data_IF_356044938930
#
_entry.id   IF_356044938930
#
_cell.length_a   1.000
_cell.length_b   1.000
_cell.length_c   1.000
_cell.angle_alpha   90.00
_cell.angle_beta   90.00
_cell.angle_gamma   90.00
#
_symmetry.space_group_name_H-M   'P 1'
#
loop_
_entity.id
_entity.type
_entity.pdbx_description
1 polymer ?
#
# COMPACT_ATOMS: atom_id res chain seq x y z
N UNK A 1 1.48 24.57 9.21
CA UNK A 1 1.17 24.16 11.01
C UNK A 1 1.26 22.53 10.49
N UNK A 2 2.32 22.65 11.59
CA UNK A 2 2.92 21.30 12.37
C UNK A 2 1.78 20.21 13.10
N UNK A 3 1.73 19.56 12.85
CA UNK A 3 0.26 18.41 13.25
C UNK A 3 1.21 17.98 15.04
N UNK A 4 0.56 18.60 15.81
CA UNK A 4 0.85 17.55 17.09
C UNK A 4 0.56 16.65 17.78
N UNK A 5 1.07 15.52 17.18
CA UNK A 5 0.29 14.50 17.40
C UNK A 5 0.91 13.48 18.72
N UNK A 6 1.62 13.97 19.48
CA UNK A 6 2.42 14.05 20.87
C UNK A 6 0.77 14.56 22.42
N UNK A 7 1.02 15.25 21.17
CA UNK A 7 -0.33 16.31 22.28
C UNK A 7 -1.51 15.35 21.75
N UNK A 8 -1.81 14.71 20.48
CA UNK A 8 -3.40 14.49 20.79
C UNK A 8 -3.53 13.16 21.65
N UNK A 9 -1.72 12.47 21.18
CA UNK A 9 -2.09 10.66 22.19
C UNK A 9 -1.79 11.39 23.81
N UNK A 10 -1.57 12.38 24.30
CA UNK A 10 -1.78 13.06 25.44
C UNK A 10 -2.37 13.22 25.94
N UNK A 11 -3.77 13.40 25.07
CA UNK A 11 -5.05 13.90 25.45
C UNK A 11 -5.68 12.71 25.51
N UNK A 12 -5.71 11.76 24.31
CA UNK A 12 -6.27 10.66 24.47
C UNK A 12 -6.13 9.43 25.32
N UNK A 13 -4.84 9.61 26.07
CA UNK A 13 -4.63 8.70 27.22
C UNK A 13 -5.79 9.30 28.53
N UNK A 14 -5.22 10.72 28.68
CA UNK A 14 -5.89 11.23 29.85
C UNK A 14 -7.42 11.17 29.27
N UNK A 15 -8.69 10.53 28.27
CA UNK A 15 -9.58 10.55 28.34
C UNK A 15 -9.92 9.03 28.65
N UNK A 16 -9.02 8.14 27.76
CA UNK A 16 -8.95 6.75 28.34
C UNK A 16 -9.46 6.22 29.74
N UNK A 17 -8.23 7.16 30.73
CA UNK A 17 -7.73 7.23 32.36
C UNK A 17 -9.28 7.76 32.86
N UNK A 18 -10.37 8.02 32.08
CA UNK A 18 -11.87 8.47 32.80
C UNK A 18 -12.52 7.77 32.61
N UNK A 19 -12.54 6.58 31.36
CA UNK A 19 -13.20 5.11 31.80
C UNK A 19 -13.97 5.24 30.16
N UNK A 20 -13.65 5.82 29.12
CA UNK A 20 -14.24 6.18 27.70
C UNK A 20 -13.29 5.48 26.87
N UNK A 21 -13.82 4.19 25.84
CA UNK A 21 -13.29 3.14 25.41
C UNK A 21 -12.17 3.53 24.93
N UNK A 22 -11.61 2.41 26.06
CA UNK A 22 -10.44 1.69 25.45
C UNK A 22 -9.73 1.22 24.64
N UNK A 23 -10.74 0.45 23.74
CA UNK A 23 -10.57 -0.02 22.08
C UNK A 23 -10.45 1.22 21.51
N UNK A 24 -11.32 1.84 21.00
CA UNK A 24 -11.15 3.03 20.51
C UNK A 24 -10.14 4.14 20.39
N UNK A 25 -9.84 4.15 21.85
CA UNK A 25 -8.55 5.04 22.38
C UNK A 25 -7.15 4.14 22.06
N UNK A 26 -7.04 3.01 22.20
CA UNK A 26 -6.03 2.43 21.83
C UNK A 26 -5.82 2.44 20.39
N UNK A 27 -6.57 2.43 19.63
CA UNK A 27 -6.46 2.60 17.89
C UNK A 27 -6.08 3.83 17.40
N UNK A 28 -6.65 4.90 18.17
CA UNK A 28 -6.13 6.21 17.67
C UNK A 28 -4.56 7.03 18.19
N UNK A 29 -4.32 5.95 19.54
CA UNK A 29 -3.08 6.59 20.13
C UNK A 29 -2.21 5.28 18.93
N UNK A 30 -2.65 4.42 18.53
CA UNK A 30 -1.93 3.49 17.74
C UNK A 30 -1.41 4.31 16.11
N UNK A 31 -2.68 4.94 15.59
CA UNK A 31 -2.55 5.86 14.37
C UNK A 31 -1.67 6.99 14.85
N UNK A 32 -1.42 7.95 15.98
CA UNK A 32 -0.79 9.43 16.69
C UNK A 32 0.43 8.94 16.48
N UNK A 33 0.92 7.52 16.93
CA UNK A 33 2.55 6.76 17.05
C UNK A 33 2.58 6.64 15.50
N UNK A 34 2.29 6.08 14.58
CA UNK A 34 2.18 6.09 13.24
C UNK A 34 2.28 6.98 12.76
N UNK A 35 1.53 8.21 12.96
CA UNK A 35 1.93 9.68 11.92
C UNK A 35 3.26 10.31 12.54
N UNK A 36 3.69 9.76 13.84
CA UNK A 36 4.69 10.09 14.26
C UNK A 36 6.00 9.68 13.69
N UNK A 37 5.60 8.37 13.52
CA UNK A 37 7.06 7.69 13.06
C UNK A 37 7.25 8.04 11.91
N UNK A 38 5.91 8.38 10.78
CA UNK A 38 6.23 8.61 9.64
C UNK A 38 6.99 10.26 9.35
N UNK A 39 6.69 11.04 10.26
CA UNK A 39 7.24 12.25 10.21
C UNK A 39 9.00 12.34 10.71
N UNK A 40 8.74 11.22 11.87
CA UNK A 40 10.75 10.56 11.89
C UNK A 40 11.18 10.21 10.77
N UNK A 41 10.71 9.44 9.73
CA UNK A 41 10.73 8.62 8.97
C UNK A 41 11.33 9.63 8.11
N UNK A 42 10.25 10.83 7.45
CA UNK A 42 10.72 11.86 6.57
C UNK A 42 12.28 12.64 7.16
N UNK A 43 12.08 12.42 8.09
CA UNK A 43 13.53 13.35 8.86
C UNK A 43 14.34 12.56 8.77
N UNK A 44 14.61 11.30 8.41
CA UNK A 44 15.83 10.49 8.36
C UNK A 44 16.26 10.04 9.93
N UNK A 45 15.17 9.93 10.70
CA UNK A 45 15.85 9.60 12.10
C UNK A 45 14.84 7.54 12.27
N UNK A 46 15.91 7.49 11.96
CA UNK A 46 15.42 5.64 11.48
C UNK A 46 15.07 5.03 12.81
N UNK A 47 15.91 5.36 13.59
CA UNK A 47 15.94 4.40 14.96
C UNK A 47 14.35 4.97 15.90
N UNK A 48 14.22 6.19 15.47
CA UNK A 48 13.35 6.99 16.34
C UNK A 48 11.82 6.76 15.31
N UNK A 49 11.73 6.57 13.87
CA UNK A 49 10.35 6.03 13.19
C UNK A 49 10.23 4.31 13.78
N UNK A 50 11.53 3.76 14.17
CA UNK A 50 11.04 2.18 14.51
C UNK A 50 10.67 1.81 16.16
N UNK A 51 10.76 2.89 16.55
CA UNK A 51 11.04 2.85 17.91
C UNK A 51 8.83 3.50 18.15
N UNK A 52 8.91 4.27 17.24
CA UNK A 52 7.37 4.47 17.46
C UNK A 52 6.04 3.61 16.47
N UNK A 53 6.81 3.27 15.20
CA UNK A 53 5.99 2.05 14.94
C UNK A 53 5.98 0.87 15.39
N UNK A 54 6.92 0.28 15.88
CA UNK A 54 7.04 -0.75 17.12
C UNK A 54 5.70 -0.21 18.17
N UNK A 55 6.13 0.59 18.86
CA UNK A 55 4.88 1.28 19.81
C UNK A 55 3.65 1.59 19.38
N UNK A 56 3.40 1.96 18.23
CA UNK A 56 2.00 1.52 17.31
C UNK A 56 1.24 -0.16 17.43
N UNK A 57 2.41 -1.05 16.92
CA UNK A 57 2.03 -2.73 16.53
C UNK A 57 1.70 -3.15 17.99
N UNK A 58 2.47 -2.68 18.83
CA UNK A 58 2.00 -3.04 20.73
C UNK A 58 0.78 -2.92 20.89
N UNK A 59 0.27 -1.85 20.52
CA UNK A 59 -1.48 -1.43 20.87
C UNK A 59 -2.14 -1.56 19.81
N UNK A 60 -2.03 -2.26 18.37
CA UNK A 60 -2.56 -2.07 17.26
C UNK A 60 -1.73 -3.67 16.05
N UNK A 61 -1.83 -4.87 16.71
CA UNK A 61 -0.50 -5.88 15.92
C UNK A 61 -0.65 -5.57 14.46
N UNK A 62 -1.72 -5.79 13.91
CA UNK A 62 -1.73 -5.53 12.37
C UNK A 62 -2.42 -4.26 11.73
N UNK A 63 -1.87 -2.96 12.56
CA UNK A 63 -1.23 -2.09 11.83
C UNK A 63 -0.89 -1.20 10.57
N UNK A 64 -1.50 -1.42 9.61
CA UNK A 64 -0.79 -1.68 7.89
C UNK A 64 0.05 -0.15 8.40
N UNK A 65 -0.39 1.02 8.19
CA UNK A 65 0.58 1.87 8.22
C UNK A 65 1.89 1.75 9.11
N UNK A 66 1.77 1.42 10.36
CA UNK A 66 2.85 0.73 11.38
C UNK A 66 3.96 -0.14 10.58
N UNK A 67 3.27 -1.24 10.15
CA UNK A 67 4.15 -1.96 9.13
C UNK A 67 4.87 -1.70 7.99
N UNK A 68 3.87 -0.88 7.59
CA UNK A 68 4.47 -0.18 6.30
C UNK A 68 5.56 0.80 6.11
N UNK A 69 5.74 1.40 7.63
CA UNK A 69 6.84 2.17 8.19
C UNK A 69 8.18 1.73 8.52
N UNK A 70 7.78 0.07 9.25
CA UNK A 70 8.72 -0.31 9.51
C UNK A 70 9.37 -0.83 8.22
N UNK A 71 8.41 -1.15 7.44
CA UNK A 71 9.26 -2.00 6.03
C UNK A 71 10.43 -0.63 4.84
N UNK A 72 9.47 0.77 5.30
CA UNK A 72 10.14 1.56 4.45
C UNK A 72 11.83 1.72 5.81
N UNK A 73 11.46 1.21 7.09
CA UNK A 73 12.99 1.53 7.50
C UNK A 73 14.22 0.54 7.34
N UNK A 74 13.54 -0.85 7.47
CA UNK A 74 13.89 -1.61 6.93
C UNK A 74 14.84 -1.99 5.40
N UNK A 75 14.29 -1.39 4.52
CA UNK A 75 14.44 -0.81 3.19
C UNK A 75 15.96 -0.35 3.39
N UNK A 76 15.68 1.03 4.00
CA UNK A 76 16.82 1.98 4.64
C UNK A 76 17.85 1.50 5.42
N UNK A 77 17.45 0.58 5.59
CA UNK A 77 18.89 0.11 6.30
C UNK A 77 19.59 -1.23 5.64
N UNK A 78 18.69 -1.69 4.80
CA UNK A 78 19.37 -2.89 4.24
C UNK A 78 19.01 -3.85 4.50
N UNK A 79 18.19 -4.14 5.34
CA UNK A 79 17.65 -5.39 5.97
C UNK A 79 16.87 -5.76 5.26
N UNK A 80 17.37 -6.93 4.45
CA UNK A 80 16.71 -8.06 4.12
C UNK A 80 15.87 -9.18 4.48
N UNK A 81 16.28 -9.72 5.65
CA UNK A 81 15.69 -10.55 7.13
C UNK A 81 14.40 -9.78 7.16
N UNK A 82 14.14 -8.47 8.10
CA UNK A 82 13.56 -7.85 7.96
C UNK A 82 12.17 -7.16 7.41
N UNK A 83 12.96 -7.02 6.00
CA UNK A 83 12.06 -7.01 4.70
C UNK A 83 11.00 -7.76 4.38
N UNK A 84 11.87 -9.38 4.77
CA UNK A 84 10.79 -10.50 4.17
C UNK A 84 10.07 -10.65 5.16
N UNK A 85 10.75 -10.81 6.79
CA UNK A 85 9.28 -11.18 7.44
C UNK A 85 8.18 -10.00 7.86
N UNK A 86 8.60 -8.88 7.39
CA UNK A 86 7.35 -7.61 7.21
C UNK A 86 6.60 -7.93 5.91
N UNK A 87 6.83 -8.05 5.27
CA UNK A 87 5.97 -8.60 3.84
C UNK A 87 5.53 -10.04 4.00
N UNK A 88 5.86 -11.28 4.67
CA UNK A 88 5.16 -12.22 4.90
C UNK A 88 4.04 -12.26 6.27
N UNK A 89 4.33 -11.27 7.15
CA UNK A 89 2.65 -10.40 8.01
C UNK A 89 2.23 -10.05 7.55
N UNK A 90 2.24 -9.46 6.58
CA UNK A 90 1.38 -8.17 5.97
C UNK A 90 0.48 -9.06 4.78
N UNK A 91 1.46 -10.03 4.00
CA UNK A 91 -0.03 -10.63 3.33
C UNK A 91 -0.43 -11.66 4.21
N UNK A 92 -0.37 -11.95 5.44
CA UNK A 92 -1.10 -13.28 6.17
C UNK A 92 -1.61 -12.22 6.83
N UNK A 93 -1.74 -11.25 7.37
CA UNK A 93 -2.79 -10.54 8.01
C UNK A 93 -3.80 -9.70 7.09
N UNK A 94 -2.88 -8.71 6.72
CA UNK A 94 -3.65 -7.77 5.55
C UNK A 94 -3.11 -7.26 4.76
N UNK A 95 -3.24 -7.82 3.52
CA UNK A 95 -2.62 -7.66 2.47
C UNK A 95 -2.73 -6.56 1.80
N UNK A 96 -3.63 -5.54 1.78
CA UNK A 96 -4.53 -4.12 1.25
C UNK A 96 -3.39 -3.34 1.79
N UNK A 97 -3.26 -3.49 3.15
CA UNK A 97 -1.94 -2.69 3.34
C UNK A 97 -1.53 -1.88 3.09
N UNK A 98 -0.34 -3.12 2.32
CA UNK A 98 0.87 -3.54 1.27
C UNK A 98 0.66 -2.21 -0.10
N UNK A 99 -0.42 -2.40 -0.22
CA UNK A 99 -1.34 -2.13 -1.69
C UNK A 99 -1.04 -0.21 -1.37
N UNK A 100 -1.05 -0.22 -0.35
CA UNK A 100 -1.35 1.60 0.10
C UNK A 100 -0.31 2.20 0.46
N UNK A 101 0.85 1.61 0.34
CA UNK A 101 2.07 1.81 0.48
C UNK A 101 3.00 1.42 -0.47
N UNK A 102 2.89 0.45 -1.87
CA UNK A 102 3.72 -0.04 -2.63
C UNK A 102 4.40 1.11 -3.23
N UNK A 103 4.04 2.07 -3.96
CA UNK A 103 4.82 2.90 -4.21
C UNK A 103 6.09 3.58 -3.18
N UNK A 104 6.16 3.62 -2.00
CA UNK A 104 7.32 3.75 -1.70
C UNK A 104 7.77 2.87 -0.91
N UNK A 105 7.61 1.71 -1.65
CA UNK A 105 8.54 0.14 -0.96
C UNK A 105 8.94 -0.64 -2.45
N UNK A 106 8.11 -0.66 -3.04
CA UNK A 106 8.19 -1.25 -4.72
C UNK A 106 9.70 -1.63 -4.96
N UNK A 107 10.26 -0.46 -5.47
CA UNK A 107 11.81 0.15 -5.37
C UNK A 107 12.45 -1.09 -4.94
N UNK A 108 12.51 -0.82 -3.94
CA UNK A 108 13.39 -1.25 -2.18
C UNK A 108 12.90 -2.86 -2.76
N UNK A 109 11.66 -3.28 -2.83
CA UNK A 109 11.89 -4.62 -2.79
C UNK A 109 12.48 -5.24 -3.40
N UNK A 110 12.18 -4.97 -5.05
CA UNK A 110 12.86 -5.37 -6.39
C UNK A 110 14.09 -5.24 -6.50
N UNK A 111 15.11 -4.11 -5.92
CA UNK A 111 16.51 -4.14 -5.68
C UNK A 111 17.11 -5.09 -4.49
N UNK A 112 16.53 -5.39 -3.19
CA UNK A 112 16.74 -5.81 -2.45
C UNK A 112 16.54 -7.80 -2.33
N UNK A 113 15.84 -8.33 -3.42
CA UNK A 113 15.35 -9.35 -2.99
C UNK A 113 16.36 -9.86 -4.81
N UNK A 114 16.87 -11.21 -4.83
CA UNK A 114 16.98 -11.99 -6.05
C UNK A 114 15.97 -12.23 -6.65
N UNK A 115 16.24 -12.13 -8.18
CA UNK A 115 15.21 -12.59 -8.82
C UNK A 115 14.24 -13.64 -8.88
N UNK A 116 14.89 -14.49 -8.49
CA UNK A 116 14.23 -15.95 -8.68
C UNK A 116 13.23 -15.92 -7.14
N UNK A 117 14.11 -15.30 -6.15
CA UNK A 117 13.33 -14.74 -4.99
C UNK A 117 11.88 -14.15 -4.91
N UNK A 118 11.94 -12.87 -5.86
CA UNK A 118 10.92 -11.94 -6.05
C UNK A 118 10.03 -12.22 -6.88
N UNK A 119 10.49 -13.67 -7.81
CA UNK A 119 9.11 -14.36 -8.62
C UNK A 119 8.50 -15.18 -7.86
N UNK A 120 8.91 -15.82 -7.13
CA UNK A 120 8.42 -16.72 -6.18
C UNK A 120 7.57 -16.01 -4.66
N UNK A 121 7.65 -14.77 -5.13
CA UNK A 121 7.05 -14.18 -3.86
C UNK A 121 6.10 -13.43 -4.82
N UNK A 122 6.27 -12.68 -5.38
CA UNK A 122 4.78 -12.29 -6.34
C UNK A 122 3.57 -13.27 -6.39
N UNK A 123 4.01 -14.72 -6.93
CA UNK A 123 3.31 -16.07 -7.51
C UNK A 123 2.28 -16.11 -6.40
N UNK A 124 3.42 -15.85 -4.96
CA UNK A 124 2.40 -16.80 -3.54
C UNK A 124 1.37 -15.24 -2.96
N UNK A 125 2.00 -13.87 -3.40
CA UNK A 125 1.20 -12.72 -2.94
C UNK A 125 -0.06 -12.80 -3.95
N UNK A 126 0.52 -12.61 -5.71
CA UNK A 126 -0.72 -12.59 -5.96
C UNK A 126 -1.89 -13.81 -6.52
N UNK A 127 -1.86 -14.89 -5.77
CA UNK A 127 -2.56 -15.89 -5.58
C UNK A 127 -3.60 -15.70 -4.57
N UNK A 128 -2.68 -14.90 -3.01
CA UNK A 128 -3.56 -14.75 -2.11
C UNK A 128 -4.18 -13.74 -2.12
N UNK A 129 -4.41 -12.40 -3.04
CA UNK A 129 -4.50 -11.32 -3.13
C UNK A 129 -3.81 -11.24 -4.41
N UNK A 130 -4.77 -10.96 -5.28
CA UNK A 130 -4.71 -10.85 -6.86
C UNK A 130 -4.64 -8.79 -7.22
N UNK A 131 -3.96 -8.01 -6.55
CA UNK A 131 -3.93 -7.05 -6.97
C UNK A 131 -3.21 -6.68 -8.29
N UNK A 132 -3.87 -5.64 -8.68
CA UNK A 132 -3.54 -4.98 -10.10
C UNK A 132 -1.87 -4.87 -10.28
N UNK A 133 -1.37 -3.97 -8.74
CA UNK A 133 0.05 -3.66 -8.70
C UNK A 133 0.84 -5.26 -8.79
N UNK A 134 0.56 -6.24 -8.04
CA UNK A 134 1.23 -7.49 -8.66
C UNK A 134 0.76 -8.32 -9.42
N UNK A 135 0.07 -7.63 -10.35
CA UNK A 135 -0.36 -8.42 -11.66
C UNK A 135 0.81 -8.06 -12.21
N UNK A 136 0.99 -6.46 -12.66
CA UNK A 136 1.67 -5.62 -13.55
C UNK A 136 3.27 -5.72 -13.31
N UNK A 137 3.68 -6.02 -11.79
CA UNK A 137 5.11 -6.87 -11.70
C UNK A 137 5.48 -7.70 -12.20
N UNK A 138 4.40 -8.81 -12.19
CA UNK A 138 4.51 -10.59 -12.59
C UNK A 138 4.24 -10.47 -14.13
N UNK A 139 3.24 -9.10 -14.51
CA UNK A 139 3.87 -9.16 -16.28
C UNK A 139 5.15 -8.60 -16.64
N UNK A 140 5.67 -7.78 -15.85
CA UNK A 140 7.00 -7.54 -16.39
C UNK A 140 8.08 -8.69 -16.36
N UNK A 141 8.19 -9.55 -15.36
CA UNK A 141 8.62 -10.66 -15.44
C UNK A 141 8.64 -11.75 -16.26
N UNK A 142 7.39 -11.89 -16.67
CA UNK A 142 6.90 -12.64 -17.61
C UNK A 142 7.42 -12.15 -19.18
N UNK A 143 7.09 -11.10 -19.26
CA UNK A 143 7.73 -9.80 -20.56
C UNK A 143 9.33 -10.45 -20.75
N UNK A 144 9.90 -10.48 -19.73
CA UNK A 144 11.83 -10.66 -19.90
C UNK A 144 12.07 -12.09 -20.26
N UNK A 145 11.02 -13.28 -19.81
CA UNK A 145 10.73 -14.65 -20.27
C UNK A 145 11.33 -14.92 -21.51
N UNK A 146 10.99 -16.45 -22.07
CA UNK A 146 10.90 -16.76 -22.77
C UNK A 146 9.79 -16.58 -23.79
N UNK A 147 8.54 -16.20 -23.32
CA UNK A 147 7.44 -15.92 -24.22
C UNK A 147 7.41 -14.15 -24.26
N UNK A 148 8.68 -13.33 -23.88
CA UNK A 148 8.30 -12.00 -23.87
C UNK A 148 7.20 -11.34 -23.69
N UNK A 149 7.39 -9.82 -24.23
CA UNK A 149 6.18 -9.03 -23.79
C UNK A 149 4.71 -9.68 -24.18
N UNK A 150 4.37 -10.39 -25.18
CA UNK A 150 3.20 -11.39 -25.62
C UNK A 150 3.13 -11.97 -24.02
N UNK A 151 3.59 -12.68 -23.70
CA UNK A 151 3.30 -13.81 -22.62
C UNK A 151 2.80 -12.70 -21.49
N UNK A 152 3.60 -11.61 -21.31
CA UNK A 152 2.92 -10.15 -19.70
C UNK A 152 1.95 -10.16 -20.52
N UNK A 153 1.36 -9.20 -21.82
CA UNK A 153 -0.25 -8.90 -21.99
C UNK A 153 -0.89 -10.06 -21.83
N UNK A 154 -0.57 -11.18 -22.00
CA UNK A 154 -1.60 -12.24 -21.98
C UNK A 154 -2.42 -12.34 -20.82
N UNK A 155 -1.12 -12.45 -19.93
CA UNK A 155 -1.79 -12.46 -18.00
C UNK A 155 -2.34 -11.18 -17.83
N UNK A 156 -2.05 -10.15 -18.33
CA UNK A 156 -2.76 -8.83 -18.04
C UNK A 156 -3.98 -9.05 -18.54
N UNK A 157 -4.50 -9.20 -19.62
CA UNK A 157 -5.67 -9.73 -20.25
C UNK A 157 -6.15 -10.36 -19.18
N UNK A 158 -6.23 -11.54 -18.87
CA UNK A 158 -6.23 -12.71 -17.63
C UNK A 158 -6.91 -11.85 -16.55
N UNK A 159 -5.96 -11.23 -16.17
CA UNK A 159 -6.22 -10.74 -14.86
C UNK A 159 -7.32 -9.70 -14.96
N UNK A 160 -7.32 -8.27 -15.95
CA UNK A 160 -8.03 -7.67 -16.09
C UNK A 160 -9.93 -8.45 -16.16
N UNK A 161 -9.71 -9.25 -16.93
CA UNK A 161 -11.14 -9.94 -16.75
C UNK A 161 -11.43 -10.84 -15.86
N UNK A 162 -10.61 -11.38 -14.64
CA UNK A 162 -11.13 -11.51 -13.28
C UNK A 162 -11.13 -10.90 -12.78
N UNK A 163 -10.62 -9.58 -12.66
CA UNK A 163 -10.19 -8.59 -11.79
C UNK A 163 -10.77 -6.95 -12.35
N UNK A 164 -11.61 -6.93 -12.96
CA UNK A 164 -12.34 -6.02 -13.61
C UNK A 164 -12.00 -4.49 -13.14
N UNK A 165 -11.57 -3.48 -13.29
CA UNK A 165 -11.11 -1.99 -12.85
C UNK A 165 -10.48 -1.24 -13.24
N UNK A 166 -10.19 -0.22 -12.56
CA UNK A 166 -10.04 1.30 -13.16
C UNK A 166 -8.46 0.62 -13.00
N UNK A 167 -7.82 -0.04 -11.46
CA UNK A 167 -6.55 -0.51 -11.31
C UNK A 167 -5.90 -1.33 -12.37
N UNK A 168 -7.04 -2.24 -12.68
CA UNK A 168 -6.68 -3.56 -14.00
C UNK A 168 -6.00 -2.33 -15.22
N UNK A 169 -6.83 -1.49 -15.78
CA UNK A 169 -6.73 -0.66 -16.78
C UNK A 169 -5.47 0.23 -16.81
N UNK A 170 -5.30 1.16 -15.72
CA UNK A 170 -4.37 1.25 -15.19
C UNK A 170 -2.87 0.86 -15.69
N UNK A 171 -2.88 -0.34 -14.74
CA UNK A 171 -1.87 -1.47 -14.77
C UNK A 171 -1.62 -1.83 -16.11
N UNK A 172 -2.47 -1.74 -16.91
CA UNK A 172 -2.55 -2.74 -18.45
C UNK A 172 -1.76 -1.53 -18.87
N UNK A 173 -1.90 -0.13 -19.25
CA UNK A 173 -1.16 0.90 -20.12
C UNK A 173 0.13 1.27 -19.32
N UNK A 174 0.34 1.18 -17.51
CA UNK A 174 1.75 0.95 -17.42
C UNK A 174 2.73 -0.65 -18.01
N UNK A 175 2.38 -1.10 -18.21
CA UNK A 175 2.30 -2.68 -19.20
C UNK A 175 2.98 -2.22 -20.57
N UNK A 176 2.25 -1.67 -21.04
CA UNK A 176 1.99 -1.01 -22.89
C UNK A 176 2.94 0.20 -22.90
N UNK A 177 2.90 1.09 -21.82
CA UNK A 177 4.12 1.95 -22.12
C UNK A 177 5.73 1.41 -21.87
N UNK A 178 5.68 0.33 -21.08
CA UNK A 178 7.01 -0.20 -21.22
C UNK A 178 7.45 -1.30 -22.36
N UNK A 179 6.05 -2.32 -23.01
CA UNK A 179 6.22 -3.32 -23.94
C UNK A 179 5.04 -3.17 -24.66
N UNK A 180 5.11 -1.98 -25.35
CA UNK A 180 4.16 -1.87 -26.47
C UNK A 180 3.55 -2.65 -27.38
N UNK A 181 2.27 -2.29 -27.01
CA UNK A 181 1.16 -3.45 -27.71
C UNK A 181 0.47 -2.67 -28.76
N UNK A 182 0.42 -3.13 -29.77
CA UNK A 182 -0.34 -2.97 -31.25
C UNK A 182 -2.04 -2.61 -30.95
N UNK A 183 -2.21 -1.42 -31.17
CA UNK A 183 -3.34 -0.69 -30.79
C UNK A 183 -3.72 -0.44 -29.24
N UNK A 184 -3.20 -0.73 -28.72
CA UNK A 184 -3.77 -1.30 -27.08
C UNK A 184 -3.52 0.66 -26.08
N UNK A 185 -2.33 0.80 -26.64
CA UNK A 185 -2.20 1.93 -26.28
C UNK A 185 -3.26 2.88 -26.22
N UNK A 186 -3.43 3.40 -27.42
CA UNK A 186 -4.71 4.50 -27.59
C UNK A 186 -5.98 4.12 -27.36
N UNK A 187 -6.59 2.93 -26.94
CA UNK A 187 -7.54 2.19 -26.73
C UNK A 187 -7.65 2.51 -25.08
N UNK A 188 -6.31 2.08 -24.35
CA UNK A 188 -6.17 2.19 -22.84
C UNK A 188 -6.32 3.63 -22.70
N UNK A 189 -5.33 4.48 -23.35
CA UNK A 189 -5.43 6.08 -22.99
C UNK A 189 -7.23 6.68 -23.26
N UNK A 190 -7.74 5.91 -24.03
CA UNK A 190 -9.30 6.70 -24.30
C UNK A 190 -10.48 6.06 -23.28
N UNK A 191 -10.21 4.61 -22.99
CA UNK A 191 -10.88 4.28 -21.95
C UNK A 191 -10.84 5.42 -20.46
N UNK A 192 -9.28 5.12 -19.81
CA UNK A 192 -8.90 6.35 -18.90
C UNK A 192 -9.30 7.43 -18.71
N UNK A 193 -9.13 8.11 -20.29
CA UNK A 193 -9.76 9.56 -20.14
C UNK A 193 -11.67 9.26 -19.74
N UNK A 194 -12.27 8.44 -20.27
CA UNK A 194 -12.90 8.59 -19.91
C UNK A 194 -13.80 7.86 -18.71
N UNK A 195 -12.71 7.53 -17.82
CA UNK A 195 -12.94 6.94 -16.07
C UNK A 195 -12.27 8.52 -15.32
N UNK A 196 -11.85 8.68 -15.65
CA UNK A 196 -11.36 10.25 -15.13
C UNK A 196 -12.13 10.98 -14.87
N UNK A 197 -13.17 11.45 -16.37
CA UNK A 197 -14.21 12.52 -16.63
C UNK A 197 -15.03 11.73 -15.88
N UNK A 198 -15.20 10.51 -14.93
CA UNK A 198 -16.47 10.47 -14.01
C UNK A 198 -16.49 10.24 -13.01
N UNK A 199 -14.77 11.25 -12.28
CA UNK A 199 -14.82 11.78 -10.66
C UNK A 199 -14.79 10.69 -9.93
N UNK A 200 -14.74 9.03 -10.25
CA UNK A 200 -14.78 8.18 -9.45
C UNK A 200 -13.87 7.95 -8.51
N UNK A 201 -13.00 8.41 -7.96
CA UNK A 201 -12.24 8.49 -7.31
C UNK A 201 -11.18 7.20 -6.75
N UNK A 202 -10.49 7.12 -6.61
CA UNK A 202 -9.10 6.10 -6.53
C UNK A 202 -9.07 5.35 -5.00
N UNK A 203 -9.94 5.81 -4.00
CA UNK A 203 -10.33 5.48 -2.33
C UNK A 203 -11.72 5.79 -2.27
N UNK A 204 -12.17 4.98 -1.58
CA UNK A 204 -13.32 5.10 -0.96
C UNK A 204 -13.16 5.37 0.62
N UNK A 205 -13.73 6.21 1.35
CA UNK A 205 -14.44 5.96 2.97
C UNK A 205 -15.46 5.29 2.75
N UNK A 206 -15.36 4.13 3.49
CA UNK A 206 -16.32 3.28 4.45
C UNK A 206 -17.38 3.88 5.73
N UNK A 207 -16.77 4.67 6.30
CA UNK A 207 -17.67 5.16 7.11
C UNK A 207 -18.56 6.43 6.35
N UNK A 208 -17.73 7.50 5.38
CA UNK A 208 -18.83 8.63 4.74
C UNK A 208 -18.84 8.58 3.65
N UNK A 209 -18.52 7.44 2.99
CA UNK A 209 -18.40 7.70 1.26
C UNK A 209 -17.40 8.57 0.53
N UNK A 210 -16.41 9.41 1.13
CA UNK A 210 -15.85 10.39 0.40
C UNK A 210 -15.22 9.02 -0.43
N UNK A 211 -15.05 10.10 -1.68
CA UNK A 211 -14.51 9.52 -2.79
C UNK A 211 -12.81 10.59 -2.72
N UNK A 212 -11.57 9.71 -3.10
CA UNK A 212 -10.07 10.60 -2.84
C UNK A 212 -9.24 9.92 -4.01
N UNK A 213 -8.45 10.75 -4.80
CA UNK A 213 -7.46 10.45 -6.22
C UNK A 213 -6.33 9.65 -4.90
N UNK A 214 -5.87 9.76 -3.79
CA UNK A 214 -5.34 10.10 -2.82
C UNK A 214 -5.40 8.77 -1.56
N UNK A 215 -4.63 7.85 -1.26
CA UNK A 215 -4.58 7.36 0.05
C UNK A 215 -4.51 8.47 1.07
N UNK A 216 -6.00 8.17 2.30
CA UNK A 216 -5.53 9.03 3.77
C UNK A 216 -5.96 7.84 4.41
N UNK A 217 -4.87 7.56 5.60
CA UNK A 217 -4.30 7.05 6.69
C UNK A 217 -5.88 7.71 7.69
N UNK A 218 -6.29 8.99 7.59
CA UNK A 218 -7.45 9.51 8.22
C UNK A 218 -8.25 10.01 6.95
N UNK A 219 -9.30 9.91 6.94
CA UNK A 219 -9.91 10.34 6.32
C UNK A 219 -10.67 12.10 6.51
N UNK A 220 -9.94 12.95 5.49
CA UNK A 220 -10.19 14.42 5.70
C UNK A 220 -11.81 14.86 5.93
N UNK A 221 -12.63 14.12 5.90
CA UNK A 221 -14.08 14.12 5.62
C UNK A 221 -14.62 14.11 7.01
N UNK A 222 -14.30 12.66 7.72
CA UNK A 222 -14.94 12.44 9.03
C UNK A 222 -14.09 11.82 9.81
N UNK A 223 -12.85 12.20 9.56
CA UNK A 223 -11.69 12.24 10.77
C UNK A 223 -11.63 10.65 11.53
N UNK A 224 -12.15 9.79 10.61
CA UNK A 224 -11.74 8.20 10.94
C UNK A 224 -10.52 7.75 10.53
N UNK A 225 -10.02 7.38 11.21
CA UNK A 225 -8.77 6.04 10.89
C UNK A 225 -8.69 4.98 10.07
N UNK A 226 -7.88 4.30 9.52
CA UNK A 226 -8.15 3.11 9.14
C UNK A 226 -9.24 2.83 8.11
N UNK A 227 -10.21 4.03 7.69
CA UNK A 227 -11.15 3.59 6.91
C UNK A 227 -11.31 4.12 5.24
N UNK A 228 -10.71 4.22 4.89
CA UNK A 228 -10.09 4.23 3.50
C UNK A 228 -9.53 3.71 3.05
N UNK A 229 -10.28 3.24 1.79
CA UNK A 229 -9.95 1.66 1.00
C UNK A 229 -9.64 1.47 -0.46
N UNK A 230 -9.08 1.08 -0.96
CA UNK A 230 -8.75 1.42 -2.34
C UNK A 230 -10.39 0.42 -3.29
N UNK A 231 -10.77 1.03 -4.26
CA UNK A 231 -11.87 0.44 -4.74
C UNK A 231 -11.67 -0.39 -5.54
#
# INVERSE_FOLDING_TARGET
>A
MQRQWSQAEAWAIKLAAQGLRDDATRERVAHYRAAEAADALKQRKLARAEQLANASLSLVPDQSRAQGLLLQVACLKHDQAQVRALLDRMLAGNARGLWLIWDAVRDCLTEMMPLAEWEKWLVEAYAHYPASELALERAFLLAQGAGGAQAGWDFMLEHARKQPGVHALVAMEAFVDRYPQPCAGEILAVVRAVHDDADMGRYVCRNCGLRTSKAHWQCPRCFQWGQIEIL
#
